data_IF_476521733729
#
_entry.id   IF_476521733729
#
_cell.length_a   1.000
_cell.length_b   1.000
_cell.length_c   1.000
_cell.angle_alpha   90.00
_cell.angle_beta   90.00
_cell.angle_gamma   90.00
#
_symmetry.space_group_name_H-M   'P 1'
#
loop_
_entity.id
_entity.type
_entity.pdbx_description
1 polymer ?
#
# COMPACT_ATOMS: atom_id res chain seq x y z
N UNK A 1 -12.22 44.92 25.86
CA UNK A 1 -13.44 43.61 24.65
C UNK A 1 -12.87 43.31 23.32
N UNK A 2 -11.66 42.29 23.76
CA UNK A 2 -11.07 41.69 22.36
C UNK A 2 -11.28 40.58 22.39
N UNK A 3 -11.41 40.32 21.19
CA UNK A 3 -12.62 38.94 20.74
C UNK A 3 -11.30 38.05 20.67
N UNK A 4 -11.48 36.59 20.91
CA UNK A 4 -10.43 35.94 20.80
C UNK A 4 -10.58 35.19 19.54
N UNK A 5 -9.35 34.71 18.53
CA UNK A 5 -9.02 34.71 17.34
C UNK A 5 -9.27 32.74 17.59
N UNK A 6 -10.23 32.90 16.26
CA UNK A 6 -10.35 31.88 15.41
C UNK A 6 -9.12 31.13 14.84
N UNK A 7 -8.63 29.97 15.87
CA UNK A 7 -7.82 29.34 15.50
C UNK A 7 -8.32 27.88 14.08
N UNK A 8 -8.25 28.54 13.25
CA UNK A 8 -9.14 26.82 12.02
C UNK A 8 -7.72 26.41 11.88
N UNK A 9 -8.24 25.32 12.76
CA UNK A 9 -6.94 24.00 12.53
C UNK A 9 -7.47 23.22 11.21
N UNK A 10 -7.20 22.69 10.44
CA UNK A 10 -7.26 21.56 9.22
C UNK A 10 -6.24 21.22 9.11
N UNK A 11 -5.99 19.72 9.46
CA UNK A 11 -4.77 18.96 9.17
C UNK A 11 -5.03 17.57 9.06
N UNK A 12 -4.49 16.98 7.94
CA UNK A 12 -4.53 15.81 7.41
C UNK A 12 -3.93 14.54 8.06
N UNK A 13 -4.46 13.28 8.10
CA UNK A 13 -4.14 11.93 8.45
C UNK A 13 -3.73 11.08 7.05
N UNK A 14 -2.20 10.29 6.95
CA UNK A 14 -2.38 9.17 6.06
C UNK A 14 -2.93 8.05 6.78
N UNK A 15 -3.50 7.70 6.20
CA UNK A 15 -4.25 5.81 6.23
C UNK A 15 -3.84 4.72 5.30
N UNK A 16 -2.03 4.75 5.67
CA UNK A 16 -1.34 4.30 4.46
C UNK A 16 -0.54 2.86 5.49
N UNK A 17 -1.29 2.69 6.22
CA UNK A 17 -0.53 1.43 6.90
C UNK A 17 -0.72 -0.46 6.00
N UNK A 18 -1.99 -0.36 5.84
CA UNK A 18 -2.53 -1.45 4.67
C UNK A 18 -2.39 -1.25 3.51
N UNK A 19 -2.50 -0.02 2.78
CA UNK A 19 -2.69 -0.41 1.47
C UNK A 19 -1.19 0.05 0.76
N UNK A 20 -0.24 0.15 1.38
CA UNK A 20 1.54 0.00 1.28
C UNK A 20 1.57 -1.04 1.29
N UNK A 21 1.59 -1.92 2.21
CA UNK A 21 2.08 -3.59 2.31
C UNK A 21 1.43 -3.91 0.90
N UNK A 22 0.66 -4.17 0.47
CA UNK A 22 -0.49 -4.40 -0.60
C UNK A 22 0.69 -4.28 -1.65
N UNK A 23 0.91 -2.75 -2.01
CA UNK A 23 1.27 -2.42 -3.12
C UNK A 23 2.76 -2.84 -3.08
N UNK A 24 3.95 -2.71 -2.36
CA UNK A 24 4.87 -2.98 -1.66
C UNK A 24 5.46 -4.16 -2.55
N UNK A 25 4.35 -5.36 -2.42
CA UNK A 25 4.61 -6.99 -2.55
C UNK A 25 5.03 -7.05 -3.78
N UNK A 26 4.25 -6.51 -4.16
CA UNK A 26 3.84 -6.38 -6.11
C UNK A 26 5.35 -6.55 -6.69
N UNK A 27 6.15 -5.07 -6.32
CA UNK A 27 7.45 -4.92 -6.56
C UNK A 27 8.32 -6.13 -6.48
N UNK A 28 8.19 -6.75 -5.80
CA UNK A 28 9.03 -7.83 -4.85
C UNK A 28 9.03 -9.17 -6.29
N UNK A 29 8.22 -9.07 -6.69
CA UNK A 29 7.95 -10.56 -7.54
C UNK A 29 8.26 -9.87 -8.79
N UNK A 30 7.58 -9.19 -9.22
CA UNK A 30 8.08 -8.79 -10.60
C UNK A 30 9.84 -8.52 -11.14
N UNK A 31 10.68 -8.45 -10.05
CA UNK A 31 11.68 -8.51 -10.01
C UNK A 31 12.23 -10.16 -10.46
N UNK A 32 11.73 -11.40 -10.14
CA UNK A 32 11.94 -12.36 -9.77
C UNK A 32 11.83 -13.77 -10.84
N UNK A 33 12.36 -13.46 -11.94
CA UNK A 33 11.96 -14.31 -13.18
C UNK A 33 13.26 -15.44 -12.96
N UNK A 34 14.11 -15.52 -12.15
CA UNK A 34 15.00 -16.76 -12.73
C UNK A 34 15.31 -17.32 -10.96
N UNK A 35 16.25 -18.40 -11.13
CA UNK A 35 16.37 -19.37 -9.87
C UNK A 35 17.15 -18.95 -9.19
N UNK A 36 17.35 -18.72 -8.18
CA UNK A 36 18.79 -18.51 -7.29
C UNK A 36 19.39 -19.98 -7.34
N UNK A 37 20.53 -19.92 -8.23
CA UNK A 37 21.51 -20.99 -8.21
C UNK A 37 22.29 -20.36 -9.06
N UNK A 38 23.71 -19.47 -8.19
CA UNK A 38 25.64 -19.15 -8.89
C UNK A 38 25.29 -18.33 -10.01
N UNK A 39 24.64 -17.47 -10.23
CA UNK A 39 25.01 -16.02 -11.39
C UNK A 39 25.21 -14.49 -10.45
N UNK A 40 25.78 -14.53 -9.20
CA UNK A 40 25.67 -13.47 -8.10
C UNK A 40 27.42 -12.62 -9.28
N UNK A 41 27.44 -12.93 -10.10
CA UNK A 41 28.90 -12.34 -10.50
C UNK A 41 28.61 -11.41 -11.94
N UNK A 42 27.42 -12.14 -12.56
CA UNK A 42 26.89 -11.21 -14.04
C UNK A 42 25.46 -10.51 -13.63
N UNK A 43 25.67 -8.79 -14.13
CA UNK A 43 24.64 -8.33 -13.45
C UNK A 43 23.49 -8.91 -14.43
N UNK A 44 22.16 -8.91 -13.06
CA UNK A 44 20.73 -8.68 -14.04
C UNK A 44 20.59 -7.78 -15.08
N UNK A 45 19.98 -7.84 -16.11
CA UNK A 45 19.39 -7.20 -16.78
C UNK A 45 18.77 -5.69 -16.66
N UNK A 46 19.27 -4.69 -16.60
CA UNK A 46 17.96 -3.69 -16.32
C UNK A 46 16.49 -3.52 -16.82
N UNK A 47 15.71 -3.02 -16.14
CA UNK A 47 14.49 -2.79 -17.15
C UNK A 47 14.50 -2.61 -18.94
N UNK A 48 15.17 -1.05 -19.13
CA UNK A 48 15.51 -1.01 -20.18
C UNK A 48 16.41 -1.78 -21.12
N UNK A 49 17.11 -2.64 -20.54
CA UNK A 49 17.61 -3.30 -21.55
C UNK A 49 16.77 -4.34 -22.25
N UNK A 50 16.45 -5.08 -21.23
CA UNK A 50 15.29 -6.00 -21.78
C UNK A 50 13.88 -5.56 -22.45
N UNK A 51 13.77 -4.13 -22.09
CA UNK A 51 12.81 -3.58 -23.35
C UNK A 51 13.43 -3.60 -24.69
N UNK A 52 14.46 -2.68 -24.45
CA UNK A 52 14.79 -2.63 -25.91
C UNK A 52 15.78 -3.78 -26.72
N UNK A 53 16.52 -4.51 -26.10
CA UNK A 53 16.47 -6.50 -26.41
C UNK A 53 14.93 -6.73 -27.50
N UNK A 54 13.69 -7.02 -26.53
CA UNK A 54 12.66 -7.24 -26.63
C UNK A 54 12.09 -6.57 -27.76
N UNK A 55 11.80 -5.43 -28.26
CA UNK A 55 11.42 -4.21 -28.95
C UNK A 55 12.23 -4.60 -30.44
N UNK A 56 13.20 -4.97 -30.38
CA UNK A 56 14.27 -5.41 -31.36
C UNK A 56 13.84 -6.70 -31.81
N UNK A 57 13.11 -7.94 -30.95
CA UNK A 57 12.92 -9.18 -31.47
C UNK A 57 11.34 -8.72 -32.00
N UNK A 58 10.35 -8.08 -31.69
CA UNK A 58 8.76 -8.24 -31.99
C UNK A 58 9.39 -7.36 -33.17
N UNK A 59 9.82 -6.48 -33.44
CA UNK A 59 10.13 -5.47 -35.06
C UNK A 59 10.32 -6.48 -35.76
N UNK A 60 11.40 -7.51 -35.70
CA UNK A 60 12.05 -8.60 -36.68
C UNK A 60 10.92 -9.26 -37.19
N UNK A 61 9.98 -10.49 -35.85
CA UNK A 61 9.03 -11.18 -35.63
C UNK A 61 8.11 -10.74 -35.19
N UNK A 62 7.09 -10.12 -35.52
CA UNK A 62 5.46 -9.50 -34.64
C UNK A 62 4.80 -11.02 -34.36
N UNK A 63 5.03 -12.19 -34.38
CA UNK A 63 4.83 -13.24 -34.04
C UNK A 63 5.33 -14.06 -33.29
N UNK A 64 6.62 -13.39 -32.92
CA UNK A 64 7.64 -14.06 -32.07
C UNK A 64 6.58 -13.78 -30.67
N UNK A 65 6.22 -14.67 -29.86
CA UNK A 65 5.28 -14.73 -28.41
C UNK A 65 6.58 -14.41 -27.38
N UNK A 66 7.25 -15.47 -26.73
CA UNK A 66 8.40 -15.43 -26.21
C UNK A 66 8.94 -13.92 -25.73
N UNK A 67 8.43 -12.80 -27.09
CA UNK A 67 9.54 -11.61 -27.10
C UNK A 67 8.84 -10.42 -26.75
N UNK A 68 7.06 -10.68 -27.20
CA UNK A 68 6.08 -9.52 -26.40
C UNK A 68 5.83 -9.97 -25.01
N UNK A 69 5.73 -11.69 -24.15
CA UNK A 69 6.13 -11.54 -23.12
C UNK A 69 6.86 -10.80 -22.12
N UNK A 70 8.31 -10.72 -22.68
CA UNK A 70 9.19 -10.36 -22.26
C UNK A 70 9.36 -8.67 -22.40
N UNK A 71 8.52 -8.18 -23.15
CA UNK A 71 8.37 -6.64 -23.26
C UNK A 71 7.25 -6.58 -22.05
N UNK A 72 5.98 -7.36 -22.08
CA UNK A 72 4.91 -6.88 -20.89
C UNK A 72 6.00 -7.02 -19.63
N UNK A 73 6.76 -7.80 -19.31
CA UNK A 73 7.36 -7.87 -18.41
C UNK A 73 8.71 -7.23 -17.89
N UNK A 74 9.12 -6.20 -18.73
CA UNK A 74 10.35 -5.27 -18.81
C UNK A 74 9.36 -3.58 -18.90
N UNK A 75 8.40 -3.68 -19.54
CA UNK A 75 7.42 -3.03 -19.07
C UNK A 75 6.77 -3.16 -17.79
N UNK A 76 6.54 -3.58 -17.42
CA UNK A 76 6.02 -3.78 -16.07
C UNK A 76 6.86 -3.61 -14.92
N UNK A 77 8.52 -3.96 -15.06
CA UNK A 77 9.22 -3.87 -13.63
C UNK A 77 9.81 -2.17 -14.27
N UNK A 78 9.42 -1.96 -15.19
CA UNK A 78 9.88 -0.16 -15.43
C UNK A 78 8.82 0.64 -14.66
N UNK A 79 7.47 -0.06 -15.01
CA UNK A 79 6.46 1.02 -14.36
C UNK A 79 6.50 0.83 -12.62
N UNK A 80 6.85 -0.10 -12.03
CA UNK A 80 7.43 -0.45 -10.48
C UNK A 80 8.56 0.14 -9.79
N UNK A 81 9.77 0.58 -10.76
CA UNK A 81 10.55 1.56 -10.76
C UNK A 81 10.56 2.36 -10.41
N UNK A 82 9.81 3.42 -11.79
CA UNK A 82 9.29 4.71 -12.08
C UNK A 82 8.27 5.67 -11.10
N UNK A 83 7.66 4.31 -10.99
CA UNK A 83 6.07 4.76 -10.60
C UNK A 83 5.34 5.59 -11.46
N UNK A 84 5.68 5.28 -12.82
CA UNK A 84 4.68 6.23 -14.05
C UNK A 84 4.13 5.34 -14.71
N UNK A 85 2.48 5.19 -14.40
CA UNK A 85 1.79 4.16 -14.60
C UNK A 85 1.35 4.15 -15.99
N UNK A 86 2.00 5.13 -17.13
CA UNK A 86 1.39 4.97 -18.59
C UNK A 86 2.42 3.55 -19.26
N UNK A 87 3.86 3.18 -18.10
CA UNK A 87 4.42 1.69 -18.90
C UNK A 87 3.50 0.67 -17.78
N UNK A 88 2.51 0.66 -17.23
CA UNK A 88 1.59 -0.33 -16.98
C UNK A 88 0.61 -0.23 -17.91
N UNK A 89 -0.07 0.49 -19.15
CA UNK A 89 -0.26 0.52 -20.30
C UNK A 89 0.21 -0.12 -20.95
N UNK A 90 1.82 0.23 -21.40
CA UNK A 90 2.59 -0.53 -22.00
C UNK A 90 2.62 -2.36 -21.97
N UNK A 91 2.77 -2.53 -20.37
CA UNK A 91 2.50 -3.71 -20.34
C UNK A 91 1.62 -4.43 -20.57
N UNK A 92 0.37 -3.97 -20.45
CA UNK A 92 -1.02 -4.71 -20.79
C UNK A 92 -1.14 -4.71 -22.13
N UNK A 93 -0.45 -4.09 -23.01
CA UNK A 93 -0.60 -3.88 -24.68
C UNK A 93 0.17 -5.25 -25.16
N UNK A 94 1.63 -5.05 -24.42
CA UNK A 94 2.63 -6.22 -24.70
C UNK A 94 1.71 -7.40 -24.53
N UNK A 95 1.65 -7.29 -23.17
CA UNK A 95 0.99 -9.21 -22.45
C UNK A 95 -0.34 -9.63 -23.18
N UNK A 96 -1.19 -8.75 -23.58
CA UNK A 96 -2.14 -8.96 -24.59
C UNK A 96 -1.96 -9.81 -25.86
N UNK A 97 -0.84 -8.81 -26.74
CA UNK A 97 -0.44 -8.85 -27.64
C UNK A 97 0.23 -10.50 -27.56
N UNK A 98 0.88 -10.93 -26.89
CA UNK A 98 1.61 -12.04 -26.95
C UNK A 98 0.12 -13.28 -26.20
N UNK A 99 -0.87 -12.80 -25.53
CA UNK A 99 -2.05 -13.94 -25.23
C UNK A 99 -3.08 -13.93 -26.14
N UNK A 100 -2.66 -13.32 -27.32
CA UNK A 100 -4.08 -12.96 -28.92
C UNK A 100 -2.83 -14.36 -29.57
N UNK A 101 -1.84 -14.08 -29.83
CA UNK A 101 -0.83 -15.04 -30.15
C UNK A 101 -0.52 -16.58 -29.89
N UNK A 102 -0.59 -16.50 -28.30
CA UNK A 102 -0.77 -17.67 -27.89
C UNK A 102 -1.66 -17.36 -26.67
N UNK A 103 -2.89 -18.37 -26.21
CA UNK A 103 -3.38 -18.14 -24.78
C UNK A 103 -2.69 -18.70 -23.87
N UNK A 104 -1.84 -19.70 -23.88
CA UNK A 104 -0.82 -20.60 -23.06
C UNK A 104 0.28 -19.65 -22.58
N UNK A 105 0.64 -18.44 -23.32
CA UNK A 105 1.62 -17.87 -22.88
C UNK A 105 1.71 -17.13 -21.06
N UNK A 106 2.21 -17.95 -20.28
CA UNK A 106 2.12 -17.93 -19.20
C UNK A 106 2.71 -17.44 -18.14
N UNK A 107 4.11 -16.56 -19.06
CA UNK A 107 4.88 -15.44 -18.67
C UNK A 107 3.92 -14.20 -18.69
N UNK A 108 3.32 -14.12 -20.34
CA UNK A 108 2.43 -12.61 -20.38
C UNK A 108 1.01 -12.82 -19.66
N UNK A 109 0.33 -14.14 -19.20
CA UNK A 109 -0.41 -14.14 -18.34
C UNK A 109 -0.12 -13.59 -16.48
N UNK A 110 1.34 -13.87 -16.14
CA UNK A 110 1.68 -13.40 -15.20
C UNK A 110 2.27 -12.08 -15.37
N UNK A 111 2.40 -11.61 -16.20
CA UNK A 111 2.88 -9.89 -16.35
C UNK A 111 1.13 -9.36 -16.12
N UNK A 112 0.23 -9.72 -17.38
CA UNK A 112 -1.21 -9.29 -17.25
C UNK A 112 -1.64 -9.42 -15.70
N UNK A 113 -2.00 -10.23 -14.67
CA UNK A 113 -2.06 -10.63 -13.41
C UNK A 113 -0.91 -9.44 -12.83
N UNK A 114 -0.07 -9.47 -12.59
CA UNK A 114 0.41 -8.11 -12.07
C UNK A 114 0.34 -6.56 -12.11
N UNK A 115 0.06 -6.40 -13.65
CA UNK A 115 -0.41 -5.48 -13.68
C UNK A 115 -1.66 -5.00 -13.49
N UNK A 116 -2.93 -5.92 -13.57
CA UNK A 116 -4.54 -5.88 -13.02
C UNK A 116 -4.29 -5.48 -11.48
N UNK A 117 -3.53 -6.58 -10.59
CA UNK A 117 -3.26 -6.38 -9.33
C UNK A 117 -2.73 -4.76 -9.05
N UNK A 118 -1.47 -4.18 -9.81
CA UNK A 118 -1.01 -2.39 -9.20
C UNK A 118 -2.40 -1.68 -9.94
N UNK A 119 -2.96 -2.21 -10.71
CA UNK A 119 -4.06 -1.37 -11.15
C UNK A 119 -4.91 -1.31 -10.14
N UNK A 120 -5.15 -2.41 -8.93
CA UNK A 120 -6.11 -2.58 -8.11
C UNK A 120 -7.25 -3.20 -9.07
N UNK A 121 -7.39 -4.07 -9.78
CA UNK A 121 -8.17 -4.67 -10.63
C UNK A 121 -8.24 -6.21 -10.39
N UNK A 122 -8.12 -6.61 -8.95
CA UNK A 122 -8.15 -7.42 -8.15
C UNK A 122 -8.58 -8.85 -8.74
N UNK A 123 -10.33 -9.01 -9.20
CA UNK A 123 -11.21 -9.68 -9.79
C UNK A 123 -10.46 -10.28 -11.44
N UNK A 124 -9.90 -9.37 -12.06
CA UNK A 124 -9.02 -9.31 -13.08
C UNK A 124 -7.46 -10.08 -13.21
N UNK A 125 -6.80 -9.89 -12.07
CA UNK A 125 -5.70 -10.19 -11.15
C UNK A 125 -6.27 -11.83 -11.00
N UNK A 126 -7.49 -12.11 -10.48
CA UNK A 126 -7.76 -13.54 -10.52
C UNK A 126 -7.99 -14.60 -11.45
N UNK A 127 -8.21 -13.69 -12.93
CA UNK A 127 -8.43 -14.43 -13.80
C UNK A 127 -7.38 -14.59 -14.20
N UNK A 128 -6.49 -14.07 -14.38
CA UNK A 128 -5.40 -14.04 -15.56
C UNK A 128 -4.52 -14.77 -14.51
N UNK A 129 -4.24 -15.04 -13.31
CA UNK A 129 -3.34 -15.82 -12.74
C UNK A 129 -4.45 -17.32 -12.61
N UNK A 130 -5.53 -17.51 -12.83
CA UNK A 130 -6.21 -18.74 -12.66
C UNK A 130 -5.52 -19.35 -14.26
N UNK A 131 -5.94 -18.37 -15.11
CA UNK A 131 -5.12 -19.24 -16.34
C UNK A 131 -3.49 -19.33 -16.43
N UNK A 132 -3.03 -18.77 -16.13
CA UNK A 132 -1.51 -19.25 -15.99
C UNK A 132 -1.40 -20.46 -15.06
N UNK A 133 -1.83 -20.59 -13.66
CA UNK A 133 -1.66 -21.66 -13.20
C UNK A 133 -2.66 -23.01 -13.90
N UNK A 134 -3.55 -22.37 -14.70
CA UNK A 134 -4.41 -23.69 -15.46
C UNK A 134 -3.28 -24.37 -16.98
N UNK A 135 -2.22 -23.04 -17.28
CA UNK A 135 -1.07 -23.84 -17.97
C UNK A 135 0.23 -24.49 -17.33
N UNK A 136 0.44 -23.82 -16.13
CA UNK A 136 1.74 -24.36 -15.16
C UNK A 136 1.62 -24.51 -13.44
N UNK A 137 0.67 -24.84 -13.20
CA UNK A 137 0.54 -25.64 -12.07
C UNK A 137 0.82 -25.50 -10.89
N UNK A 138 2.44 -25.76 -11.00
CA UNK A 138 3.80 -25.75 -10.04
C UNK A 138 4.31 -24.27 -9.88
N UNK A 139 3.79 -22.80 -10.72
CA UNK A 139 4.49 -21.44 -10.87
C UNK A 139 4.26 -21.10 -9.46
N UNK A 140 4.91 -20.28 -8.79
CA UNK A 140 4.86 -19.76 -7.94
C UNK A 140 4.34 -18.08 -7.88
N UNK A 141 4.98 -17.59 -8.61
CA UNK A 141 4.99 -16.11 -8.89
C UNK A 141 3.35 -15.77 -9.15
N UNK A 142 2.26 -16.79 -9.72
CA UNK A 142 0.74 -16.44 -9.69
C UNK A 142 0.26 -16.45 -8.50
N UNK A 143 0.60 -17.62 -7.74
CA UNK A 143 0.19 -17.55 -5.96
C UNK A 143 0.66 -16.81 -5.60
N UNK A 144 1.24 -16.15 -5.40
CA UNK A 144 1.31 -14.60 -4.38
C UNK A 144 0.29 -13.68 -5.01
N UNK A 145 0.38 -13.26 -6.45
CA UNK A 145 -0.58 -12.06 -6.70
C UNK A 145 -2.06 -12.75 -6.55
N UNK A 146 -2.41 -14.04 -6.70
CA UNK A 146 -3.68 -14.68 -6.49
C UNK A 146 -3.90 -14.74 -5.21
N UNK A 147 -2.73 -14.99 -4.13
CA UNK A 147 -3.11 -14.17 -2.38
C UNK A 147 -3.26 -13.00 -1.93
N UNK A 148 -2.64 -11.99 -2.99
CA UNK A 148 -3.09 -10.52 -2.52
C UNK A 148 -4.54 -10.11 -3.08
N UNK A 149 -4.70 -10.49 -3.92
CA UNK A 149 -5.97 -10.55 -5.07
C UNK A 149 -7.27 -11.15 -3.99
N UNK A 150 -7.14 -12.23 -3.39
CA UNK A 150 -8.01 -12.66 -2.37
C UNK A 150 -8.18 -11.94 -1.04
N UNK A 151 -7.07 -11.89 -0.92
CA UNK A 151 -7.23 -10.74 0.51
C UNK A 151 -7.76 -9.39 0.16
N UNK A 152 -7.56 -8.85 -0.73
CA UNK A 152 -8.22 -7.16 -1.31
C UNK A 152 -9.75 -7.55 -1.53
N UNK A 153 -10.11 -8.75 -2.34
CA UNK A 153 -11.50 -9.25 -2.22
C UNK A 153 -12.06 -9.61 -1.40
N UNK A 154 -11.55 -9.93 -0.21
CA UNK A 154 -12.19 -10.18 1.52
C UNK A 154 -12.36 -11.75 1.51
N UNK A 155 -11.67 -12.66 0.38
CA UNK A 155 -11.69 -13.79 0.70
C UNK A 155 -10.84 -14.39 1.06
N UNK A 156 -10.92 -13.62 2.81
CA UNK A 156 -9.67 -13.99 3.77
C UNK A 156 -9.19 -15.68 3.49
N UNK A 157 -10.07 -17.22 3.90
CA UNK A 157 -9.64 -18.05 4.07
C UNK A 157 -9.23 -18.73 3.23
N UNK A 158 -9.38 -18.43 1.69
CA UNK A 158 -8.68 -18.65 0.54
C UNK A 158 -7.28 -17.93 0.41
N UNK A 159 -7.27 -16.73 0.91
CA UNK A 159 -5.91 -16.22 0.70
C UNK A 159 -5.11 -16.39 1.30
N UNK A 160 -5.38 -16.10 2.65
CA UNK A 160 -4.36 -17.12 3.77
C UNK A 160 -4.12 -18.66 3.75
N UNK A 161 -4.48 -19.59 3.58
CA UNK A 161 -4.84 -21.07 2.95
C UNK A 161 -3.67 -20.79 2.27
N UNK A 162 -3.71 -19.77 0.89
CA UNK A 162 -2.97 -19.74 -0.19
C UNK A 162 -1.40 -19.05 -0.16
N UNK A 163 -1.77 -18.22 0.73
CA UNK A 163 0.12 -17.33 1.56
C UNK A 163 0.44 -18.91 2.36
N UNK A 164 0.14 -19.79 3.23
CA UNK A 164 1.04 -21.25 3.80
C UNK A 164 1.28 -21.62 2.71
N UNK A 165 0.25 -21.87 1.92
CA UNK A 165 0.63 -23.09 1.01
C UNK A 165 1.93 -22.72 0.10
N UNK A 166 1.84 -21.15 -0.59
CA UNK A 166 2.79 -20.65 -0.90
C UNK A 166 4.49 -20.70 -0.10
N UNK A 167 4.35 -20.69 1.16
CA UNK A 167 5.51 -20.62 2.11
C UNK A 167 6.02 -21.81 1.91
N UNK A 168 5.24 -22.98 1.99
CA UNK A 168 6.01 -24.29 2.29
C UNK A 168 6.11 -24.95 0.77
N UNK A 169 5.82 -24.57 -0.12
CA UNK A 169 6.38 -24.41 -1.47
C UNK A 169 7.49 -24.23 -1.62
N UNK A 170 7.68 -22.60 -1.63
CA UNK A 170 8.82 -21.74 -1.08
C UNK A 170 9.38 -21.22 -0.56
N UNK A 171 9.59 -21.55 0.72
CA UNK A 171 10.17 -20.41 1.66
C UNK A 171 11.16 -19.52 1.68
N UNK A 172 10.74 -17.97 0.93
CA UNK A 172 11.68 -17.33 0.72
C UNK A 172 11.16 -15.92 1.02
N UNK A 173 11.94 -14.78 0.82
CA UNK A 173 11.76 -13.36 1.49
C UNK A 173 9.85 -12.82 1.34
N UNK A 174 9.60 -13.25 -0.38
CA UNK A 174 7.96 -13.13 -0.54
C UNK A 174 7.10 -13.81 -0.32
N UNK A 175 7.14 -14.92 0.60
CA UNK A 175 6.38 -15.98 0.68
C UNK A 175 6.35 -15.30 2.70
N UNK A 176 7.60 -14.90 3.12
CA UNK A 176 7.97 -14.80 4.28
C UNK A 176 6.89 -13.63 4.65
N UNK A 177 7.01 -12.48 4.01
CA UNK A 177 6.41 -11.11 4.14
C UNK A 177 4.84 -11.09 4.01
N UNK A 178 4.42 -12.36 3.03
CA UNK A 178 2.79 -12.32 2.46
C UNK A 178 2.25 -13.02 3.97
N UNK A 179 2.73 -14.38 4.57
CA UNK A 179 2.14 -14.76 5.64
C UNK A 179 2.14 -13.84 6.62
N UNK A 180 3.65 -12.55 6.97
CA UNK A 180 3.46 -11.90 7.79
C UNK A 180 2.61 -10.75 7.88
N UNK A 181 1.83 -10.46 6.43
CA UNK A 181 0.89 -8.96 6.32
C UNK A 181 -0.35 -10.31 6.50
N UNK A 182 -0.51 -11.02 6.60
CA UNK A 182 -1.92 -12.00 7.31
C UNK A 182 -1.83 -12.01 8.96
N UNK A 183 -0.68 -12.41 9.31
CA UNK A 183 -0.87 -12.00 10.85
C UNK A 183 -1.15 -10.71 11.43
N UNK A 184 -0.18 -9.59 10.32
CA UNK A 184 -1.30 -8.12 10.73
C UNK A 184 -2.61 -8.22 10.50
N UNK A 185 -3.05 -8.79 9.65
CA UNK A 185 -4.47 -8.71 9.60
C UNK A 185 -5.36 -9.39 10.65
N UNK A 186 -4.84 -10.20 11.12
CA UNK A 186 -5.93 -11.62 12.44
C UNK A 186 -4.84 -10.74 13.59
N UNK A 187 -4.13 -9.89 13.73
CA UNK A 187 -3.94 -8.51 15.05
C UNK A 187 -2.40 -9.86 16.01
N UNK A 188 -2.20 -10.48 15.10
CA UNK A 188 -0.76 -11.25 15.61
C UNK A 188 0.24 -10.60 15.45
N UNK A 189 0.77 -9.50 15.96
CA UNK A 189 1.68 -8.96 16.09
C UNK A 189 3.41 -9.34 16.10
N UNK A 190 3.52 -10.27 17.12
CA UNK A 190 5.05 -10.77 17.22
C UNK A 190 4.72 -11.99 15.88
N UNK A 191 3.89 -12.67 15.40
CA UNK A 191 4.13 -13.75 14.52
C UNK A 191 4.68 -12.21 13.21
N UNK A 192 3.80 -11.82 12.95
CA UNK A 192 4.09 -10.44 11.72
C UNK A 192 5.41 -10.29 12.00
N UNK A 193 5.93 -9.64 13.05
CA UNK A 193 7.40 -9.33 13.51
C UNK A 193 8.26 -10.34 12.95
N UNK A 194 8.25 -11.43 13.43
CA UNK A 194 9.04 -13.06 13.23
C UNK A 194 9.55 -13.04 11.73
N UNK A 195 7.84 -12.97 10.86
CA UNK A 195 8.19 -13.60 10.07
C UNK A 195 9.01 -12.46 8.63
N UNK A 196 8.43 -11.39 9.12
CA UNK A 196 9.15 -10.20 8.76
C UNK A 196 10.94 -10.10 8.57
N UNK A 197 11.63 -10.43 9.81
CA UNK A 197 12.57 -11.00 9.91
C UNK A 197 13.36 -12.06 9.72
N UNK A 198 12.65 -13.08 8.93
CA UNK A 198 12.57 -14.19 8.29
C UNK A 198 12.88 -13.74 6.86
N UNK A 199 12.19 -12.72 6.40
CA UNK A 199 12.15 -12.86 5.00
C UNK A 199 13.45 -11.61 5.12
N UNK A 200 13.55 -10.73 5.71
CA UNK A 200 15.03 -9.67 5.89
C UNK A 200 16.33 -11.28 5.73
N UNK A 201 16.18 -12.00 6.48
CA UNK A 201 17.45 -13.20 6.48
C UNK A 201 17.09 -13.81 5.45
N UNK A 202 16.06 -14.13 4.49
CA UNK A 202 16.13 -14.83 3.03
C UNK A 202 16.24 -13.79 2.21
N UNK A 203 16.83 -12.59 1.95
CA UNK A 203 17.39 -11.86 1.04
C UNK A 203 19.01 -12.06 1.23
N UNK A 204 19.17 -11.10 -0.10
CA UNK A 204 20.63 -11.41 -0.44
C UNK A 204 21.28 -10.02 0.66
N UNK A 205 22.50 -10.24 1.06
CA UNK A 205 23.00 -8.81 1.52
C UNK A 205 23.02 -7.99 0.74
N UNK A 206 22.70 -6.38 1.49
CA UNK A 206 22.77 -5.40 0.61
C UNK A 206 21.98 -5.09 -0.76
N UNK A 207 21.08 -5.94 -1.19
CA UNK A 207 19.54 -6.07 -1.83
C UNK A 207 19.08 -4.73 -2.08
N UNK A 208 18.41 -4.20 -3.39
CA UNK A 208 17.00 -3.38 -2.65
C UNK A 208 16.19 -4.27 -2.41
N UNK A 209 15.61 -5.45 -2.48
CA UNK A 209 14.45 -6.09 -1.64
C UNK A 209 14.86 -6.34 -0.15
N UNK A 210 16.45 -6.39 0.41
CA UNK A 210 16.68 -6.60 1.69
C UNK A 210 15.98 -5.15 2.15
N UNK A 211 16.78 -4.12 1.78
CA UNK A 211 16.26 -2.56 2.31
C UNK A 211 14.47 -2.25 2.18
N UNK A 212 14.21 -2.88 1.30
CA UNK A 212 12.55 -2.70 0.83
C UNK A 212 11.76 -3.68 2.37
N UNK A 213 12.13 -4.75 2.32
CA UNK A 213 11.74 -5.46 3.43
C UNK A 213 11.95 -4.82 5.22
N UNK A 214 13.22 -4.20 4.87
CA UNK A 214 13.30 -4.12 6.51
C UNK A 214 12.56 -2.51 6.32
N UNK A 215 11.93 -1.34 5.46
CA UNK A 215 11.46 -0.57 5.30
C UNK A 215 9.72 -1.28 5.86
N UNK A 216 9.41 -2.34 5.45
CA UNK A 216 7.94 -2.73 5.78
C UNK A 216 8.13 -2.81 7.10
N UNK A 217 9.30 -3.65 7.66
CA UNK A 217 9.40 -4.08 9.12
C UNK A 217 9.61 -2.75 9.77
N UNK A 218 9.97 -1.70 9.72
CA UNK A 218 9.77 -0.28 10.11
C UNK A 218 8.56 0.18 10.04
N UNK A 219 7.86 -0.37 9.31
CA UNK A 219 6.14 0.25 8.87
C UNK A 219 5.54 -0.29 9.92
N UNK A 220 5.63 -1.66 10.18
CA UNK A 220 4.79 -2.40 11.23
C UNK A 220 5.16 -1.94 12.79
N UNK A 221 6.54 -2.09 13.04
CA UNK A 221 7.02 -1.34 13.88
C UNK A 221 6.34 0.16 14.54
N UNK A 222 6.40 0.68 13.75
CA UNK A 222 5.71 2.04 13.94
C UNK A 222 4.34 2.57 13.93
N UNK A 223 3.37 1.18 13.41
CA UNK A 223 2.27 0.77 13.52
C UNK A 223 2.12 0.81 15.14
N UNK A 224 2.77 -0.10 15.50
CA UNK A 224 2.75 -0.46 17.02
C UNK A 224 3.19 0.36 18.16
N UNK A 225 3.82 1.58 17.54
CA UNK A 225 4.65 2.50 18.54
C UNK A 225 5.65 2.37 18.90
N UNK A 226 6.46 1.37 18.49
CA UNK A 226 7.85 1.15 18.39
C UNK A 226 9.14 1.86 17.49
N UNK A 227 8.92 3.02 18.23
CA UNK A 227 9.94 4.14 17.19
C UNK A 227 10.74 4.09 17.14
N UNK A 228 11.90 3.58 18.48
CA UNK A 228 13.12 3.11 18.26
C UNK A 228 13.46 1.70 17.53
N UNK A 229 12.73 1.15 17.52
CA UNK A 229 13.04 -0.47 16.64
C UNK A 229 12.41 0.11 15.20
N UNK A 230 11.83 0.72 14.64
CA UNK A 230 11.38 1.49 13.70
C UNK A 230 12.41 2.07 13.09
N UNK A 231 13.26 3.04 14.03
CA UNK A 231 14.10 3.83 13.20
C UNK A 231 15.56 2.77 12.79
N UNK A 232 15.87 2.11 14.31
CA UNK A 232 16.80 1.10 13.72
C UNK A 232 16.93 0.17 12.40
N UNK A 233 15.60 -0.30 12.18
CA UNK A 233 15.46 -0.83 10.81
C UNK A 233 15.48 0.04 9.41
N UNK A 234 15.35 1.07 9.37
CA UNK A 234 15.05 1.93 8.19
C UNK A 234 16.51 2.61 8.15
N UNK A 235 17.10 2.73 9.45
CA UNK A 235 18.94 3.60 9.28
C UNK A 235 19.76 2.19 9.08
N UNK A 236 18.96 1.00 9.09
CA UNK A 236 20.19 -0.20 8.66
C UNK A 236 19.90 0.14 7.20
N UNK A 237 18.33 0.00 6.85
CA UNK A 237 17.97 -0.41 5.31
C UNK A 237 18.70 0.70 4.35
N UNK A 238 18.65 2.23 4.89
CA UNK A 238 19.54 3.01 4.09
C UNK A 238 20.57 3.04 4.32
N UNK A 239 21.97 2.68 5.38
CA UNK A 239 23.20 2.17 5.40
C UNK A 239 23.28 1.22 4.20
N UNK A 240 22.59 0.20 4.26
CA UNK A 240 22.59 -1.25 3.12
C UNK A 240 22.05 -0.42 1.87
N UNK A 241 21.90 0.40 1.39
CA UNK A 241 21.09 0.87 0.30
C UNK A 241 20.66 2.18 0.13
N UNK A 242 22.21 3.02 0.25
CA UNK A 242 21.21 4.89 0.10
C UNK A 242 21.01 4.78 -0.67
N UNK A 243 19.64 5.42 -0.50
CA UNK A 243 18.64 6.68 -1.00
C UNK A 243 17.32 5.80 -1.49
N UNK A 244 17.67 4.66 -0.81
CA UNK A 244 16.42 3.60 -0.95
C UNK A 244 15.25 4.53 -0.26
N UNK A 245 14.10 5.11 -1.38
CA UNK A 245 12.72 5.77 -1.02
C UNK A 245 12.21 5.25 -0.31
N UNK A 246 11.47 4.26 -0.33
CA UNK A 246 11.09 3.60 0.82
C UNK A 246 10.97 3.75 2.05
N UNK A 247 12.46 3.34 1.83
CA UNK A 247 13.25 3.45 3.73
C UNK A 247 13.46 5.21 4.21
N UNK A 248 13.29 6.07 2.78
CA UNK A 248 13.44 7.34 3.15
C UNK A 248 12.19 7.63 3.64
N UNK A 249 10.85 7.18 3.05
CA UNK A 249 9.81 7.27 3.68
C UNK A 249 9.23 7.11 5.03
N UNK A 250 9.48 5.86 5.22
CA UNK A 250 9.28 5.53 6.57
C UNK A 250 9.85 6.39 7.68
N UNK A 251 11.33 6.63 7.51
CA UNK A 251 11.99 7.27 8.38
C UNK A 251 11.69 8.77 8.16
N UNK A 252 11.21 9.44 7.57
CA UNK A 252 10.17 10.43 7.50
C UNK A 252 9.21 10.59 8.37
N UNK A 253 8.05 9.20 8.83
CA UNK A 253 7.17 8.87 9.42
C UNK A 253 7.51 8.50 10.26
N UNK A 254 8.82 7.97 10.94
CA UNK A 254 9.39 7.89 12.93
C UNK A 254 9.53 9.19 13.01
N UNK A 255 10.31 9.86 12.05
CA UNK A 255 11.17 11.43 12.29
C UNK A 255 8.95 12.36 12.49
N UNK A 256 8.46 12.28 11.56
CA UNK A 256 7.54 12.95 11.91
C UNK A 256 6.19 12.34 13.42
N UNK A 257 6.46 11.07 13.46
CA UNK A 257 6.12 10.47 14.92
C UNK A 257 6.90 11.07 16.31
N UNK A 258 7.80 11.49 16.03
CA UNK A 258 8.97 12.04 17.01
C UNK A 258 8.52 13.62 17.45
N UNK A 259 7.86 13.96 16.45
CA UNK A 259 7.59 15.78 16.44
C UNK A 259 9.18 16.56 15.69
N UNK A 260 10.05 15.78 14.66
CA UNK A 260 10.98 16.11 13.96
C UNK A 260 10.49 16.37 12.60
N UNK A 261 9.95 17.64 12.69
CA UNK A 261 8.99 17.57 11.51
C UNK A 261 9.48 18.22 10.30
N UNK A 262 10.52 19.15 10.80
CA UNK A 262 11.50 19.79 9.68
C UNK A 262 12.18 18.65 9.18
N UNK A 263 12.78 18.12 9.45
CA UNK A 263 13.53 16.57 8.73
C UNK A 263 12.77 15.36 8.20
N UNK A 264 11.49 15.38 8.51
CA UNK A 264 10.35 15.04 7.97
C UNK A 264 10.27 15.08 6.97
N UNK A 265 10.15 16.55 6.77
CA UNK A 265 9.42 17.37 6.03
C UNK A 265 10.83 17.32 4.44
N UNK A 266 12.16 17.13 5.09
CA UNK A 266 12.93 17.40 4.19
C UNK A 266 13.22 15.93 3.04
N UNK A 267 12.59 14.69 4.31
CA UNK A 267 13.21 13.53 3.28
C UNK A 267 11.52 13.43 2.47
N UNK A 268 10.47 13.77 3.35
CA UNK A 268 9.38 13.60 1.99
C UNK A 268 9.41 14.69 0.92
N UNK A 269 9.80 15.59 0.71
CA UNK A 269 10.22 16.56 -0.08
C UNK A 269 10.83 15.60 -1.46
N UNK A 270 12.57 15.20 -0.60
CA UNK A 270 12.95 14.07 -1.27
C UNK A 270 12.27 13.02 -2.28
N UNK A 271 11.44 12.41 -1.51
CA UNK A 271 11.14 11.11 -2.08
C UNK A 271 9.58 11.57 -2.56
N UNK A 272 9.12 12.68 -2.26
CA UNK A 272 7.92 13.47 -3.36
C UNK A 272 8.51 14.04 -4.98
N UNK A 273 9.56 14.30 -5.07
CA UNK A 273 10.72 14.70 -5.95
C UNK A 273 10.57 13.63 -7.18
N UNK A 274 11.37 12.29 -6.50
CA UNK A 274 11.69 10.92 -7.21
C UNK A 274 10.46 9.86 -7.60
N UNK A 275 9.38 10.21 -6.43
CA UNK A 275 8.32 9.34 -6.70
C UNK A 275 7.31 9.69 -6.18
N UNK A 276 6.70 10.69 -6.78
CA UNK A 276 5.30 11.19 -6.53
C UNK A 276 4.08 10.19 -6.60
N UNK A 277 4.44 9.69 -5.63
CA UNK A 277 2.92 9.07 -5.43
C UNK A 277 2.21 9.80 -4.68
N UNK A 278 0.59 9.12 -4.44
CA UNK A 278 -0.38 9.97 -3.62
C UNK A 278 -0.06 10.62 -2.27
N UNK A 279 0.66 9.25 -1.74
CA UNK A 279 0.65 8.81 -0.08
C UNK A 279 1.71 10.08 0.18
N UNK A 280 2.84 9.82 -0.73
CA UNK A 280 4.17 10.55 -0.23
C UNK A 280 3.70 11.97 -0.45
N UNK A 281 3.13 12.51 -1.50
CA UNK A 281 2.72 13.93 -1.48
C UNK A 281 1.41 14.36 -0.44
N UNK A 282 0.68 13.69 0.17
CA UNK A 282 -0.16 13.50 1.32
C UNK A 282 0.42 13.49 2.50
N UNK A 283 1.87 12.50 3.00
CA UNK A 283 2.54 12.88 3.98
C UNK A 283 3.48 13.97 3.85
N UNK A 284 3.56 14.64 3.28
CA UNK A 284 4.60 16.08 3.29
C UNK A 284 3.65 17.05 3.43
N UNK A 285 2.22 17.03 2.47
CA UNK A 285 1.33 18.23 3.18
C UNK A 285 0.94 17.94 4.53
N UNK A 286 0.63 17.01 4.99
CA UNK A 286 0.31 16.36 6.38
C UNK A 286 1.61 17.55 7.49
N UNK A 287 2.81 17.16 7.05
CA UNK A 287 3.81 17.35 8.08
C UNK A 287 4.17 19.09 7.42
N UNK A 288 3.81 19.61 5.92
CA UNK A 288 3.79 21.30 6.15
C UNK A 288 3.08 22.06 6.80
N UNK A 289 1.40 21.38 6.67
CA UNK A 289 0.01 21.85 7.51
C UNK A 289 0.96 21.98 8.96
N UNK A 290 1.35 21.13 9.60
CA UNK A 290 2.16 20.60 10.92
C UNK A 290 2.96 22.06 11.16
N UNK A 291 3.71 22.09 10.46
CA UNK A 291 4.87 23.16 10.60
C UNK A 291 4.20 24.62 10.36
N UNK A 292 3.15 24.83 10.02
CA UNK A 292 2.22 26.21 9.76
C UNK A 292 2.16 26.93 8.08
N UNK A 293 3.07 25.43 7.26
CA UNK A 293 3.47 25.73 6.10
C UNK A 293 2.11 25.73 5.28
N UNK A 294 1.21 26.30 4.94
CA UNK A 294 -0.57 26.37 4.50
C UNK A 294 -0.46 26.35 3.04
N UNK A 295 0.48 26.92 2.27
CA UNK A 295 0.49 26.91 1.21
C UNK A 295 1.34 26.32 0.39
N UNK A 296 2.35 26.01 1.15
CA UNK A 296 3.09 24.57 0.65
C UNK A 296 2.02 23.55 0.62
N UNK A 297 1.29 23.05 1.63
CA UNK A 297 0.61 21.94 1.69
C UNK A 297 -0.61 22.00 0.84
N UNK A 298 -1.01 23.02 0.44
CA UNK A 298 -2.12 22.94 -0.35
C UNK A 298 -1.50 22.45 -1.59
N UNK A 299 -0.63 23.40 -1.75
CA UNK A 299 0.25 22.48 -3.60
C UNK A 299 0.32 21.41 -3.20
N UNK A 300 0.94 20.66 -2.22
CA UNK A 300 0.90 19.33 -2.12
C UNK A 300 -0.02 18.55 -2.74
N UNK A 301 -0.85 18.96 -1.78
CA UNK A 301 -2.37 18.45 -2.18
C UNK A 301 -3.07 18.56 -3.34
N UNK A 302 -2.95 19.47 -4.08
CA UNK A 302 -2.90 19.48 -5.61
C UNK A 302 -2.17 18.81 -6.64
N UNK A 303 -1.27 18.47 -6.17
CA UNK A 303 -0.07 17.47 -7.05
C UNK A 303 -0.61 16.05 -6.69
N UNK A 304 -1.10 15.93 -5.21
CA UNK A 304 -1.34 14.23 -4.87
C UNK A 304 -3.06 14.26 -5.66
N UNK A 305 -3.98 15.40 -5.78
CA UNK A 305 -4.53 14.80 -6.88
C UNK A 305 -4.55 14.66 -8.31
N UNK A 306 -3.64 15.26 -8.57
CA UNK A 306 -2.67 15.52 -10.26
C UNK A 306 -2.44 14.08 -10.48
N UNK A 307 -1.95 13.47 -9.31
CA UNK A 307 -1.24 11.80 -8.93
C UNK A 307 -2.55 10.71 -9.35
N UNK A 308 -3.22 11.02 -8.81
CA UNK A 308 -4.68 10.19 -8.96
C UNK A 308 -5.43 10.56 -10.04
N UNK A 309 -5.43 11.42 -10.72
CA UNK A 309 -5.88 11.95 -12.47
C UNK A 309 -5.32 10.67 -13.04
N UNK A 310 -3.92 10.54 -13.18
CA UNK A 310 -2.68 10.65 -13.98
C UNK A 310 -3.24 8.77 -13.50
N UNK A 311 -2.90 8.49 -12.21
CA UNK A 311 -3.85 6.85 -11.94
C UNK A 311 -4.72 6.30 -13.08
N UNK A 312 -5.90 6.89 -12.65
CA UNK A 312 -7.58 7.01 -13.58
C UNK A 312 -7.14 6.76 -14.79
N UNK A 313 -6.53 7.80 -15.43
CA UNK A 313 -6.27 8.02 -16.89
C UNK A 313 -5.53 7.07 -17.12
N UNK A 314 -4.69 6.02 -16.61
CA UNK A 314 -3.99 4.79 -16.92
C UNK A 314 -4.32 3.75 -16.65
N UNK A 315 -5.86 3.70 -16.36
CA UNK A 315 -6.84 2.61 -15.92
C UNK A 315 -6.47 2.14 -14.63
N UNK A 316 -5.77 2.94 -13.38
CA UNK A 316 -6.17 2.01 -11.96
C UNK A 316 -7.15 2.61 -11.28
N UNK A 317 -8.01 1.32 -10.85
CA UNK A 317 -8.98 1.98 -9.11
C UNK A 317 -8.29 2.09 -8.51
N UNK A 318 -8.46 3.67 -8.17
CA UNK A 318 -8.36 4.57 -7.18
C UNK A 318 -9.51 5.04 -6.36
N UNK A 319 -10.52 4.56 -6.40
CA UNK A 319 -11.63 4.85 -5.95
C UNK A 319 -11.65 5.10 -4.59
N UNK A 320 -11.21 3.85 -4.02
CA UNK A 320 -10.74 3.35 -2.72
C UNK A 320 -10.19 5.03 -2.07
N UNK A 321 -8.86 4.83 -2.34
CA UNK A 321 -7.52 5.42 -1.96
C UNK A 321 -7.41 7.33 -1.69
N UNK A 322 -7.95 7.51 -2.95
CA UNK A 322 -8.80 8.73 -3.12
C UNK A 322 -9.89 9.13 -2.28
N UNK A 323 -11.09 8.49 -2.06
CA UNK A 323 -12.43 8.93 -1.31
C UNK A 323 -11.33 9.13 0.06
N UNK A 324 -10.90 8.03 0.42
CA UNK A 324 -10.17 8.21 1.77
C UNK A 324 -9.25 9.42 2.19
N UNK A 325 -8.65 9.45 1.27
CA UNK A 325 -7.53 11.21 1.47
C UNK A 325 -8.35 12.27 1.48
N UNK A 326 -9.17 12.19 0.51
CA UNK A 326 -9.84 13.01 0.23
C UNK A 326 -11.35 13.64 1.56
N UNK A 327 -11.35 12.39 2.23
CA UNK A 327 -11.88 13.07 3.55
C UNK A 327 -11.44 13.15 4.39
N UNK A 328 -10.35 13.03 4.67
CA UNK A 328 -8.50 13.28 5.29
C UNK A 328 -9.14 14.97 5.58
N UNK A 329 -8.92 15.30 4.07
CA UNK A 329 -8.64 16.61 4.20
C UNK A 329 -10.34 17.94 4.04
N UNK A 330 -11.05 16.89 3.83
CA UNK A 330 -12.09 17.92 4.07
C UNK A 330 -13.44 17.23 4.49
N UNK A 331 -14.60 17.98 4.50
CA UNK A 331 -16.31 17.13 4.64
C UNK A 331 -16.39 16.87 3.41
N UNK A 332 -16.68 15.14 3.30
CA UNK A 332 -16.95 14.85 2.12
C UNK A 332 -18.30 14.87 1.55
N UNK A 333 -18.11 14.95 -0.04
CA UNK A 333 -19.51 15.11 -0.82
C UNK A 333 -19.93 14.05 -0.88
N UNK A 334 -21.45 14.29 -1.83
CA UNK A 334 -22.39 12.95 -1.92
C UNK A 334 -21.30 12.08 -3.04
N UNK A 335 -20.68 12.78 -4.17
CA UNK A 335 -19.38 12.21 -4.87
C UNK A 335 -18.52 11.56 -4.53
N UNK A 336 -17.98 12.09 -3.56
CA UNK A 336 -16.75 11.00 -2.43
C UNK A 336 -17.30 9.58 -2.41
N UNK A 337 -19.18 9.84 -1.90
CA UNK A 337 -19.53 8.72 -1.36
C UNK A 337 -19.75 7.74 -2.42
N UNK A 338 -20.37 8.08 -2.80
CA UNK A 338 -20.30 7.78 -4.38
C UNK A 338 -19.24 6.72 -4.86
N UNK A 339 -18.06 7.62 -4.99
CA UNK A 339 -16.63 6.80 -4.87
C UNK A 339 -16.26 5.86 -3.60
N UNK A 340 -16.39 6.00 -2.76
CA UNK A 340 -15.90 5.16 -1.61
C UNK A 340 -16.76 3.93 -1.87
N UNK A 341 -17.97 3.85 -2.18
CA UNK A 341 -19.19 2.86 -2.81
C UNK A 341 -18.95 2.08 -3.14
N UNK A 342 -18.35 2.47 -4.63
CA UNK A 342 -17.89 2.16 -5.90
C UNK A 342 -16.34 0.87 -5.24
N UNK A 343 -15.60 1.93 -4.94
CA UNK A 343 -14.03 1.42 -4.59
C UNK A 343 -14.48 0.26 -3.44
N UNK A 344 -15.48 0.58 -2.67
CA UNK A 344 -15.54 -0.07 -2.18
C UNK A 344 -16.01 -1.48 -2.17
N UNK A 345 -17.25 -1.72 -3.11
CA UNK A 345 -17.53 -2.70 -4.62
C UNK A 345 -16.57 -3.75 -4.69
N UNK A 346 -15.61 -2.78 -5.43
CA UNK A 346 -14.18 -3.25 -5.87
C UNK A 346 -13.12 -4.49 -5.34
N UNK A 347 -13.13 -3.45 -3.57
CA UNK A 347 -12.31 -4.04 -2.68
C UNK A 347 -12.97 -4.25 -1.51
N UNK A 348 -13.54 -5.86 -1.15
CA UNK A 348 -14.70 -5.99 -0.19
C UNK A 348 -14.09 -6.30 0.71
N UNK A 349 -12.94 -6.05 1.39
CA UNK A 349 -12.00 -6.28 2.29
C UNK A 349 -12.05 -5.63 3.55
N UNK A 350 -11.45 -5.58 4.51
CA UNK A 350 -11.70 -4.98 5.70
C UNK A 350 -11.09 -3.43 5.03
N UNK A 351 -9.66 -2.92 4.65
CA UNK A 351 -9.65 -2.31 3.96
C UNK A 351 -10.88 -1.22 3.59
N UNK A 352 -11.48 -1.84 2.61
CA UNK A 352 -12.48 -1.08 1.76
C UNK A 352 -13.62 -0.93 2.68
N UNK A 353 -13.85 -1.64 3.60
CA UNK A 353 -14.82 -1.49 5.05
C UNK A 353 -14.57 0.07 5.68
N UNK A 354 -13.13 -0.11 5.69
CA UNK A 354 -12.34 1.08 6.27
C UNK A 354 -12.43 2.50 6.07
N UNK A 355 -12.52 2.57 4.48
CA UNK A 355 -12.40 3.80 3.95
C UNK A 355 -13.74 4.19 3.69
N UNK A 356 -14.56 3.06 3.63
CA UNK A 356 -16.41 3.40 3.39
C UNK A 356 -16.54 4.11 4.28
N UNK A 357 -16.67 3.16 5.44
CA UNK A 357 -16.82 3.78 7.02
C UNK A 357 -16.55 5.24 7.05
N UNK A 358 -15.54 5.27 6.78
CA UNK A 358 -14.54 6.98 7.49
C UNK A 358 -14.94 7.98 6.87
N UNK A 359 -15.74 7.48 5.27
CA UNK A 359 -16.16 8.35 4.31
C UNK A 359 -17.38 9.05 4.76
N UNK A 360 -17.96 7.47 5.04
CA UNK A 360 -19.60 7.58 5.60
C UNK A 360 -19.53 8.73 7.18
N UNK A 361 -18.41 8.36 7.69
CA UNK A 361 -18.61 8.87 9.63
C UNK A 361 -18.26 10.49 9.20
N UNK A 362 -17.29 11.29 8.28
CA UNK A 362 -17.28 12.33 7.96
C UNK A 362 -18.31 13.10 7.39
N UNK A 363 -18.82 12.19 6.45
CA UNK A 363 -20.39 12.91 5.91
C UNK A 363 -21.39 12.94 6.71
N UNK A 364 -20.89 12.20 8.33
CA UNK A 364 -22.19 12.22 9.14
C UNK A 364 -23.27 11.04 8.87
N UNK A 365 -23.33 10.70 8.44
CA UNK A 365 -23.97 9.30 8.09
C UNK A 365 -23.21 8.35 9.11
N UNK A 366 -23.36 8.64 10.27
CA UNK A 366 -22.85 8.27 11.60
C UNK A 366 -23.83 6.40 11.48
N UNK A 367 -24.80 6.27 11.30
CA UNK A 367 -24.88 4.60 11.60
C UNK A 367 -24.66 3.27 10.44
N UNK A 368 -24.33 3.96 9.68
CA UNK A 368 -24.32 3.23 8.15
C UNK A 368 -22.41 3.69 8.69
N UNK A 369 -21.70 4.49 9.07
CA UNK A 369 -20.44 4.63 8.98
C UNK A 369 -19.75 3.23 9.98
N UNK A 370 -20.77 3.39 10.95
CA UNK A 370 -20.43 2.52 12.38
C UNK A 370 -20.57 1.01 11.97
N UNK A 371 -21.57 0.71 10.86
CA UNK A 371 -21.78 -0.66 10.55
C UNK A 371 -20.51 -0.95 9.42
N UNK A 372 -20.09 -0.35 8.55
CA UNK A 372 -18.84 -0.32 8.24
C UNK A 372 -17.58 -0.79 8.85
N UNK A 373 -17.55 0.39 9.88
CA UNK A 373 -16.19 0.47 10.89
C UNK A 373 -16.39 -1.10 11.09
N UNK A 374 -17.03 -1.15 11.86
CA UNK A 374 -17.05 -2.34 12.99
C UNK A 374 -16.91 -4.11 11.97
N UNK A 375 -17.45 -3.60 10.77
CA UNK A 375 -17.00 -5.14 9.81
C UNK A 375 -15.76 -5.06 9.75
N UNK A 376 -14.69 -3.48 9.57
CA UNK A 376 -13.68 -3.51 9.07
C UNK A 376 -12.83 -4.26 10.57
N UNK A 377 -13.13 -4.30 10.92
CA UNK A 377 -12.71 -4.63 12.72
C UNK A 377 -12.41 -6.23 12.71
N UNK A 378 -13.32 -7.10 11.31
CA UNK A 378 -13.99 -8.79 12.27
C UNK A 378 -12.88 -9.64 11.79
N UNK A 379 -11.69 -8.79 11.25
CA UNK A 379 -10.32 -10.41 11.40
C UNK A 379 -9.17 -10.02 13.16
N UNK A 380 -9.88 -8.77 13.80
CA UNK A 380 -9.07 -8.89 15.30
C UNK A 380 -7.52 -7.98 14.54
N UNK A 381 -7.68 -7.30 13.40
CA UNK A 381 -6.63 -6.53 13.59
C UNK A 381 -6.16 -5.51 14.51
N UNK A 382 -4.92 -4.71 14.53
CA UNK A 382 -4.30 -4.17 15.81
C UNK A 382 -3.40 -2.85 15.01
N UNK A 383 -4.65 -2.41 14.24
CA UNK A 383 -3.98 -0.90 13.48
C UNK A 383 -5.03 0.37 14.16
N UNK A 384 -3.91 1.34 14.55
CA UNK A 384 -4.48 2.53 15.31
C UNK A 384 -5.40 3.01 14.26
N UNK A 385 -5.33 3.39 13.06
CA UNK A 385 -6.27 3.81 12.38
C UNK A 385 -7.79 3.44 12.01
N UNK A 386 -7.49 2.38 11.81
CA UNK A 386 -8.64 1.61 11.69
C UNK A 386 -9.77 1.34 13.27
N UNK A 387 -8.57 1.33 14.42
CA UNK A 387 -9.79 1.37 15.44
C UNK A 387 -10.04 2.86 15.85
N UNK A 388 -9.01 3.78 15.48
CA UNK A 388 -9.78 5.20 15.52
C UNK A 388 -10.33 5.47 14.43
N UNK A 389 -10.97 5.26 13.16
CA UNK A 389 -12.10 5.50 12.30
C UNK A 389 -12.74 4.52 12.91
N UNK A 390 -13.24 3.68 13.31
CA UNK A 390 -14.32 2.91 13.96
C UNK A 390 -14.92 3.07 15.54
N UNK A 391 -13.90 4.03 16.16
CA UNK A 391 -13.87 4.48 17.74
C UNK A 391 -14.74 6.03 16.82
N UNK A 392 -14.32 7.16 16.03
CA UNK A 392 -14.63 8.14 15.80
C UNK A 392 -16.23 7.65 15.15
N UNK A 393 -16.54 6.38 14.43
CA UNK A 393 -17.29 6.11 13.84
C UNK A 393 -18.80 5.52 14.63
N UNK A 394 -18.03 4.92 16.09
CA UNK A 394 -18.91 4.91 17.10
C UNK A 394 -19.81 6.04 17.83
N UNK A 395 -18.85 7.10 18.07
CA UNK A 395 -18.92 8.39 18.86
C UNK A 395 -19.71 8.76 18.04
N UNK A 396 -20.02 9.12 16.35
CA UNK A 396 -20.68 9.53 15.50
C UNK A 396 -22.16 8.85 15.89
N UNK A 397 -22.16 7.59 16.02
CA UNK A 397 -23.69 7.03 15.68
C UNK A 397 -24.00 6.15 17.31
N UNK A 398 -23.20 7.74 18.02
CA UNK A 398 -23.95 7.76 19.61
C UNK A 398 -23.66 6.18 20.61
N UNK A 399 -22.85 5.49 20.20
CA UNK A 399 -22.47 4.35 20.94
C UNK A 399 -20.71 4.63 21.73
N UNK A 400 -21.19 5.57 23.43
CA UNK A 400 -20.18 5.69 23.32
C UNK A 400 -19.16 5.00 24.24
N UNK A 401 -19.38 4.15 24.94
CA UNK A 401 -18.73 3.22 25.68
C UNK A 401 -17.54 2.15 24.08
N UNK A 402 -18.47 1.54 23.12
CA UNK A 402 -17.67 1.30 22.01
C UNK A 402 -16.50 2.38 21.24
N UNK A 403 -16.96 3.59 21.26
CA UNK A 403 -16.06 4.78 20.81
C UNK A 403 -14.90 4.80 22.17
N UNK A 404 -15.24 5.31 23.28
CA UNK A 404 -14.19 4.85 24.40
C UNK A 404 -13.28 3.30 24.24
N UNK A 405 -13.83 2.32 24.06
CA UNK A 405 -12.97 1.37 24.05
C UNK A 405 -12.13 0.46 22.62
N UNK A 406 -12.37 1.79 21.59
CA UNK A 406 -11.62 1.71 20.16
C UNK A 406 -10.38 2.74 20.35
N UNK A 407 -10.97 4.28 20.56
CA UNK A 407 -10.31 5.42 21.12
C UNK A 407 -9.01 4.91 21.72
N UNK A 408 -9.26 4.38 22.77
CA UNK A 408 -8.08 4.09 23.54
C UNK A 408 -7.37 2.94 23.37
N UNK A 409 -7.81 2.02 22.61
CA UNK A 409 -7.02 0.83 22.26
C UNK A 409 -6.31 1.39 21.07
N UNK A 410 -6.64 2.42 20.00
CA UNK A 410 -6.13 2.88 19.17
C UNK A 410 -4.70 3.77 19.89
N UNK A 411 -5.26 5.01 20.95
CA UNK A 411 -3.75 5.66 21.38
C UNK A 411 -2.93 4.75 22.06
N UNK A 412 -3.31 3.59 22.81
CA UNK A 412 -2.15 2.54 23.76
C UNK A 412 -1.42 1.88 22.49
N UNK A 413 -1.89 1.12 21.11
CA UNK A 413 -1.15 0.85 20.33
C UNK A 413 0.16 1.79 19.81
N UNK A 414 -0.38 2.99 19.69
CA UNK A 414 0.13 4.16 19.11
C UNK A 414 -0.46 5.34 19.35
N UNK A 415 0.29 5.95 20.51
CA UNK A 415 -0.30 7.44 21.12
C UNK A 415 0.43 8.59 20.16
N UNK A 416 1.03 8.18 19.20
CA UNK A 416 1.74 8.86 18.19
C UNK A 416 1.18 8.48 16.49
N UNK A 417 0.02 7.75 16.43
CA UNK A 417 -0.24 6.89 15.11
C UNK A 417 -0.15 8.25 14.12
N UNK A 418 -0.73 9.59 14.20
CA UNK A 418 -0.86 10.48 13.16
C UNK A 418 -1.05 11.79 13.94
N UNK A 419 0.12 12.69 13.43
CA UNK A 419 -0.11 14.32 13.83
C UNK A 419 -1.20 14.60 14.05
N UNK A 420 -2.27 14.40 13.30
CA UNK A 420 -3.58 15.13 13.20
C UNK A 420 -4.68 14.44 14.45
N UNK A 421 -4.74 13.22 13.93
CA UNK A 421 -6.10 12.32 14.42
C UNK A 421 -5.66 11.51 16.12
N UNK A 422 -4.38 11.68 16.42
CA UNK A 422 -4.22 11.14 17.68
C UNK A 422 -4.40 12.22 18.89
N UNK A 423 -4.71 13.54 18.28
CA UNK A 423 -5.04 14.72 19.36
C UNK A 423 -6.90 15.09 19.38
N UNK A 424 -7.00 14.08 17.96
CA UNK A 424 -8.45 14.16 17.85
C UNK A 424 -9.17 13.21 18.69
N UNK A 425 -8.20 12.05 18.89
CA UNK A 425 -8.76 10.88 19.55
C UNK A 425 -8.71 11.28 21.34
N UNK A 426 -7.84 11.77 21.37
CA UNK A 426 -7.57 12.39 23.09
C UNK A 426 -8.63 13.50 23.28
N UNK A 427 -8.90 13.92 22.42
CA UNK A 427 -10.43 15.06 23.13
C UNK A 427 -11.50 14.68 22.53
N UNK A 428 -11.44 13.55 21.87
CA UNK A 428 -12.87 12.86 21.70
C UNK A 428 -13.36 12.19 22.97
N UNK A 429 -11.86 11.38 23.61
CA UNK A 429 -12.19 10.70 24.75
C UNK A 429 -12.33 11.51 26.30
N UNK A 430 -12.02 12.31 25.91
CA UNK A 430 -11.56 13.51 26.99
C UNK A 430 -13.71 14.18 27.42
N UNK A 431 -14.12 14.11 25.79
CA UNK A 431 -15.61 14.26 26.30
C UNK A 431 -16.38 13.32 26.25
N UNK A 432 -15.94 11.95 26.08
CA UNK A 432 -16.95 10.96 26.42
C UNK A 432 -16.48 10.49 27.87
N UNK A 433 -16.04 11.37 28.50
CA UNK A 433 -15.42 10.89 29.81
C UNK A 433 -16.40 11.41 30.82
N UNK A 434 -16.82 12.92 30.10
CA UNK A 434 -18.04 13.55 30.95
C UNK A 434 -20.04 13.00 30.95
#
# INVERSE_FOLDING_TARGET
>A
MTAPGRISSTLIAVAAAVAVFAATFLVLEGQRGAEPGLAAAAGRPTPDQVISESEQRVAADPSFVPGWSKLAEGYFARALATGDPAWLTRAESAGRRAVRLDPRAFEALDALAGVAASRHRFREALDWTGRSLAVAPTRVAPLSIRTDALIELGRYREGFALAQKRQELRPDLASYSRVSYVRELIGDRAGSIRLMRLAIGAAAPASPDRATTRAQLGLVLLAHGDLGAAEREVRTALAETPGDTNASFVLGRVLAARGDLDRAAQLFERVAVELPEPDHLAALAEVERALGRTDAARRHEAEMRGAFDRLEANGSNVDLDRALLEADLRRPTDADIARARRGQAARPGIAGDQALAWVLTRARHCVEGDRYATRSLRLGTQDPFMLFHAGMAAACAGRPDVARTRLSAALELNPAFSLRWASVARRELATLAT
#
